data_IF_174847489163
#
_entry.id   IF_174847489163
#
_cell.length_a   1.000
_cell.length_b   1.000
_cell.length_c   1.000
_cell.angle_alpha   90.00
_cell.angle_beta   90.00
_cell.angle_gamma   90.00
#
_symmetry.space_group_name_H-M   'P 1'
#
loop_
_entity.id
_entity.type
_entity.pdbx_description
1 polymer ?
#
# COMPACT_ATOMS: atom_id res chain seq x y z
N UNK A 1 14.32 -9.15 -24.37
CA UNK A 1 12.79 -9.50 -24.25
C UNK A 1 12.73 -8.44 -23.56
N UNK A 2 11.42 -7.89 -24.32
CA UNK A 2 10.53 -6.70 -23.99
C UNK A 2 9.81 -6.74 -23.20
N UNK A 3 10.18 -6.05 -21.71
CA UNK A 3 9.10 -5.66 -20.78
C UNK A 3 7.71 -4.71 -21.07
N UNK A 4 6.49 -5.02 -21.82
CA UNK A 4 5.45 -4.78 -22.10
C UNK A 4 4.77 -4.14 -20.47
N UNK A 5 5.13 -2.46 -20.83
CA UNK A 5 4.63 -1.73 -19.72
C UNK A 5 2.87 -2.10 -20.12
N UNK A 6 2.34 -2.67 -18.81
CA UNK A 6 1.19 -2.49 -18.80
C UNK A 6 0.46 -1.80 -18.64
N UNK A 7 0.44 -0.55 -19.94
CA UNK A 7 -0.36 0.85 -19.48
C UNK A 7 -1.65 0.78 -19.56
N UNK A 8 -2.48 0.85 -18.27
CA UNK A 8 -3.91 1.01 -18.29
C UNK A 8 -4.48 1.83 -19.01
N UNK A 9 -5.06 1.82 -19.98
CA UNK A 9 -6.07 3.03 -20.75
C UNK A 9 -6.24 4.11 -19.45
N UNK A 10 -6.19 5.02 -19.78
CA UNK A 10 -6.76 6.31 -18.79
C UNK A 10 -8.14 6.24 -19.19
N UNK A 11 -8.62 6.03 -17.71
CA UNK A 11 -10.47 6.20 -17.55
C UNK A 11 -10.66 7.12 -17.68
N UNK A 12 -10.95 8.14 -18.31
CA UNK A 12 -11.76 9.36 -19.05
C UNK A 12 -12.65 9.62 -17.71
N UNK A 13 -13.17 9.36 -17.05
CA UNK A 13 -14.23 9.17 -16.13
C UNK A 13 -13.76 9.53 -15.20
N UNK A 14 -14.82 11.21 -14.73
CA UNK A 14 -14.29 11.62 -13.33
C UNK A 14 -14.42 11.09 -12.24
N UNK A 15 -13.57 10.71 -11.36
CA UNK A 15 -13.76 10.39 -10.18
C UNK A 15 -14.97 10.64 -9.60
N UNK A 16 -15.70 10.08 -8.44
CA UNK A 16 -16.95 10.32 -7.69
C UNK A 16 -16.09 11.48 -6.86
N UNK A 17 -17.16 12.20 -6.94
CA UNK A 17 -17.02 13.49 -5.68
C UNK A 17 -17.63 13.04 -4.20
N UNK A 18 -16.36 12.86 -3.60
CA UNK A 18 -16.97 12.70 -1.88
C UNK A 18 -17.24 13.94 -1.42
N UNK A 19 -18.41 14.39 -0.70
CA UNK A 19 -18.43 15.56 0.41
C UNK A 19 -17.47 15.23 1.46
N UNK A 20 -16.87 16.31 2.02
CA UNK A 20 -16.17 16.48 2.79
C UNK A 20 -16.18 15.84 4.09
N UNK A 21 -17.43 15.53 4.27
CA UNK A 21 -18.05 14.53 6.02
C UNK A 21 -17.56 13.35 5.39
N UNK A 22 -18.23 13.03 4.10
CA UNK A 22 -17.37 11.43 3.98
C UNK A 22 -16.16 11.42 3.70
N UNK A 23 -15.67 12.12 3.18
CA UNK A 23 -14.19 11.71 3.15
C UNK A 23 -13.25 11.85 4.96
N UNK A 24 -14.02 12.83 5.48
CA UNK A 24 -13.44 13.37 6.70
C UNK A 24 -13.88 11.32 7.71
N UNK A 25 -15.22 11.08 7.47
CA UNK A 25 -15.46 10.04 7.93
C UNK A 25 -14.67 8.67 7.33
N UNK A 26 -14.27 8.45 6.36
CA UNK A 26 -13.89 7.50 5.74
C UNK A 26 -12.42 7.36 6.17
N UNK A 27 -11.58 8.48 5.92
CA UNK A 27 -9.81 9.05 6.98
C UNK A 27 -10.25 8.11 8.29
N UNK A 28 -11.23 8.74 8.93
CA UNK A 28 -10.81 7.86 10.46
C UNK A 28 -11.32 6.85 10.66
N UNK A 29 -12.22 5.88 9.73
CA UNK A 29 -12.26 4.74 9.49
C UNK A 29 -11.32 4.30 9.08
N UNK A 30 -10.40 4.54 8.32
CA UNK A 30 -9.19 3.61 7.70
C UNK A 30 -8.15 3.90 9.19
N UNK A 31 -8.53 5.03 9.91
CA UNK A 31 -7.27 5.18 11.06
C UNK A 31 -7.71 4.21 12.08
N UNK A 32 -8.81 4.18 12.43
CA UNK A 32 -9.46 2.89 13.37
C UNK A 32 -8.79 1.61 12.86
N UNK A 33 -9.49 1.18 11.69
CA UNK A 33 -9.55 0.11 10.90
C UNK A 33 -8.21 -0.43 10.80
N UNK A 34 -6.89 0.13 10.04
CA UNK A 34 -5.83 -0.29 9.91
C UNK A 34 -4.47 0.59 10.64
N UNK A 35 -5.32 1.57 11.22
CA UNK A 35 -3.80 2.37 12.43
C UNK A 35 -3.43 2.87 11.44
N UNK A 36 -3.45 3.28 9.92
CA UNK A 36 -2.93 4.31 9.15
C UNK A 36 -3.29 5.58 9.04
N UNK A 37 -2.92 6.76 8.89
CA UNK A 37 -2.93 7.89 8.50
C UNK A 37 -2.77 7.91 6.79
N UNK A 38 -4.14 8.55 6.11
CA UNK A 38 -4.03 8.98 4.72
C UNK A 38 -4.24 10.15 4.38
N UNK A 39 -2.32 10.89 3.90
CA UNK A 39 -2.64 12.02 3.64
C UNK A 39 -2.92 12.47 2.20
N UNK A 40 -3.43 11.42 1.72
CA UNK A 40 -3.59 11.50 0.00
C UNK A 40 -4.45 12.25 -0.26
N UNK A 41 -4.30 13.40 -1.12
CA UNK A 41 -5.55 14.12 -1.89
C UNK A 41 -7.11 13.27 -2.18
N UNK A 42 -7.85 14.57 -1.50
CA UNK A 42 -9.39 13.99 -2.27
C UNK A 42 -9.25 13.06 -3.87
N UNK A 43 -8.82 13.84 -4.29
CA UNK A 43 -8.98 13.26 -5.65
C UNK A 43 -8.15 11.68 -6.14
N UNK A 44 -6.88 11.51 -5.37
CA UNK A 44 -6.44 9.87 -4.97
C UNK A 44 -7.69 9.14 -4.52
N UNK A 45 -7.94 9.50 -3.37
CA UNK A 45 -9.08 8.63 -2.90
C UNK A 45 -10.29 8.36 -3.77
N UNK A 46 -10.65 9.56 -4.32
CA UNK A 46 -11.86 9.44 -5.49
C UNK A 46 -11.45 8.37 -6.34
N UNK A 47 -10.44 8.48 -6.93
CA UNK A 47 -9.81 7.15 -7.94
C UNK A 47 -9.67 5.99 -7.24
N UNK A 48 -9.44 5.73 -6.54
CA UNK A 48 -9.26 4.04 -5.03
C UNK A 48 -10.83 3.58 -5.14
N UNK A 49 -11.42 4.79 -4.68
CA UNK A 49 -13.11 4.53 -4.53
C UNK A 49 -13.15 4.26 -5.99
N UNK A 50 -13.56 4.96 -6.79
CA UNK A 50 -14.05 4.80 -8.27
C UNK A 50 -13.60 3.23 -8.97
N UNK A 51 -11.97 2.89 -8.60
CA UNK A 51 -11.70 1.64 -9.26
C UNK A 51 -12.84 0.64 -8.43
N UNK A 52 -12.47 0.63 -6.90
CA UNK A 52 -13.71 -0.16 -5.99
C UNK A 52 -14.88 -0.10 -6.27
N UNK A 53 -15.42 1.11 -6.87
CA UNK A 53 -16.97 1.06 -7.58
C UNK A 53 -17.11 0.18 -8.50
N UNK A 54 -16.09 0.22 -9.29
CA UNK A 54 -16.43 -0.58 -10.84
C UNK A 54 -15.86 -2.24 -10.37
N UNK A 55 -15.12 -2.16 -9.61
CA UNK A 55 -15.05 -3.93 -9.35
C UNK A 55 -16.50 -4.50 -8.84
N UNK A 56 -17.37 -4.12 -7.85
CA UNK A 56 -18.28 -4.25 -6.94
C UNK A 56 -19.48 -4.21 -7.93
N UNK A 57 -18.98 -3.39 -8.93
CA UNK A 57 -20.36 -3.12 -9.90
C UNK A 57 -21.16 -2.15 -9.30
N UNK A 58 -21.14 -1.56 -8.65
CA UNK A 58 -21.53 -0.13 -7.69
C UNK A 58 -21.42 1.25 -8.34
N UNK A 59 -22.51 1.70 -8.55
CA UNK A 59 -22.71 3.26 -9.36
C UNK A 59 -22.50 4.62 -9.11
N UNK A 60 -22.78 4.38 -6.74
CA UNK A 60 -22.77 5.64 -6.36
C UNK A 60 -22.29 5.24 -5.04
N UNK A 61 -21.93 6.87 -4.73
CA UNK A 61 -20.81 6.69 -3.63
C UNK A 61 -21.71 6.50 -2.38
N UNK A 62 -23.57 6.58 -2.04
CA UNK A 62 -23.96 6.26 -0.95
C UNK A 62 -23.69 4.30 -0.34
N UNK A 63 -23.88 3.73 -1.94
CA UNK A 63 -24.09 2.26 -1.99
C UNK A 63 -22.61 1.87 -1.36
N UNK A 64 -21.93 2.43 -2.50
CA UNK A 64 -20.24 1.84 -1.72
C UNK A 64 -19.91 2.32 -0.52
N UNK A 65 -20.34 3.38 0.35
CA UNK A 65 -20.13 3.36 1.31
C UNK A 65 -20.51 2.53 2.84
N UNK A 66 -21.71 2.12 2.39
CA UNK A 66 -22.58 1.20 2.80
C UNK A 66 -21.98 -0.13 3.22
N UNK A 67 -21.44 -0.33 2.12
CA UNK A 67 -20.71 -1.85 1.73
C UNK A 67 -19.92 -2.03 3.26
N UNK A 68 -19.42 -0.79 4.10
CA UNK A 68 -18.57 -1.23 5.14
C UNK A 68 -19.27 -0.87 6.30
N UNK A 69 -20.91 -1.04 6.92
CA UNK A 69 -21.86 -1.24 7.51
C UNK A 69 -22.31 -2.76 7.59
N UNK A 70 -21.59 -3.45 6.49
CA UNK A 70 -22.18 -5.19 6.04
C UNK A 70 -20.68 -6.09 7.13
N UNK A 71 -21.65 -6.08 7.89
CA UNK A 71 -20.81 -7.38 8.95
C UNK A 71 -19.53 -8.81 8.38
N UNK A 72 -19.82 -9.17 7.06
CA UNK A 72 -19.64 -9.85 6.56
C UNK A 72 -18.34 -9.16 5.15
N UNK A 73 -19.15 -8.50 4.72
CA UNK A 73 -18.39 -7.86 3.33
C UNK A 73 -17.11 -6.84 3.78
N UNK A 74 -17.83 -6.05 5.04
CA UNK A 74 -16.92 -4.88 5.28
C UNK A 74 -15.31 -5.22 5.21
N UNK A 75 -14.71 -6.26 5.88
CA UNK A 75 -13.61 -6.17 5.71
C UNK A 75 -12.64 -7.05 5.17
N UNK A 76 -13.11 -7.05 3.92
CA UNK A 76 -12.74 -7.51 2.46
C UNK A 76 -12.61 -6.05 2.23
N UNK A 77 -13.47 -5.54 1.89
CA UNK A 77 -13.43 -4.13 1.22
C UNK A 77 -12.62 -3.46 1.97
N UNK A 78 -12.24 -3.45 3.01
CA UNK A 78 -11.55 -2.53 3.78
C UNK A 78 -9.97 -2.60 3.40
N UNK A 79 -10.07 -4.10 3.32
CA UNK A 79 -8.56 -4.58 2.88
C UNK A 79 -8.32 -4.19 1.71
N UNK A 80 -9.02 -4.52 0.59
CA UNK A 80 -9.16 -4.43 -1.16
C UNK A 80 -8.73 -2.45 -0.59
N UNK A 81 -9.69 -2.03 -0.30
CA UNK A 81 -9.42 -0.65 -0.42
C UNK A 81 -8.03 0.13 -0.09
N UNK A 82 -7.67 -0.48 1.01
CA UNK A 82 -6.10 0.28 2.11
C UNK A 82 -5.28 -0.24 1.15
N UNK A 83 -5.74 -1.80 0.55
CA UNK A 83 -4.60 -1.86 -1.03
C UNK A 83 -4.21 -0.94 -1.50
N UNK A 84 -5.62 -0.50 -2.29
CA UNK A 84 -5.30 0.87 -3.10
C UNK A 84 -4.99 1.75 -3.07
N UNK A 85 -5.20 2.59 -1.03
CA UNK A 85 -4.37 3.58 -0.80
C UNK A 85 -3.27 3.47 -0.39
N UNK A 86 -2.14 2.38 -0.39
CA UNK A 86 -0.94 2.65 -0.08
C UNK A 86 0.15 2.49 -0.78
N UNK A 87 1.30 3.36 -0.62
CA UNK A 87 2.21 3.27 -1.92
C UNK A 87 2.89 2.20 -2.11
N UNK A 88 2.47 1.37 -2.80
CA UNK A 88 3.72 0.05 -3.65
C UNK A 88 5.08 0.81 -4.03
N UNK A 89 5.52 1.59 -3.49
CA UNK A 89 6.82 2.14 -4.08
C UNK A 89 7.72 1.06 -3.43
N UNK A 90 8.44 0.92 -3.91
CA UNK A 90 9.91 -0.29 -3.99
C UNK A 90 11.08 0.06 -5.03
N UNK A 91 12.11 0.68 -4.51
CA UNK A 91 13.36 0.81 -5.54
C UNK A 91 14.68 0.05 -4.69
N UNK A 92 15.53 0.18 -5.30
CA UNK A 92 16.95 -0.38 -5.40
C UNK A 92 17.60 1.03 -3.99
N UNK A 93 17.70 0.79 -3.50
CA UNK A 93 18.70 1.74 -2.47
C UNK A 93 17.79 2.63 -2.15
N UNK A 94 16.33 2.49 -2.07
CA UNK A 94 15.60 3.23 -0.73
C UNK A 94 15.85 3.83 -0.03
N UNK A 95 16.24 3.21 1.19
CA UNK A 95 16.71 3.79 2.36
C UNK A 95 18.05 3.69 3.08
N UNK A 96 19.26 4.71 1.86
CA UNK A 96 20.52 3.95 1.75
C UNK A 96 21.18 3.91 3.55
N UNK A 97 20.70 4.84 4.38
CA UNK A 97 20.56 4.68 5.91
C UNK A 97 20.81 3.25 6.41
N UNK A 98 19.64 2.99 6.15
CA UNK A 98 19.28 1.92 6.79
C UNK A 98 20.40 0.43 6.15
N UNK A 99 20.80 0.42 4.70
CA UNK A 99 21.73 -0.46 4.42
C UNK A 99 23.08 -0.15 4.73
N UNK A 100 23.44 0.76 4.79
CA UNK A 100 24.67 1.57 5.54
C UNK A 100 24.84 0.71 7.44
N UNK A 101 23.75 0.79 7.57
CA UNK A 101 23.30 0.04 9.25
C UNK A 101 23.51 -1.44 9.04
N UNK A 102 22.83 -1.88 8.51
CA UNK A 102 23.30 -3.35 7.86
C UNK A 102 24.46 -4.00 7.35
N UNK A 103 25.18 -3.14 6.96
CA UNK A 103 26.34 -3.41 6.35
C UNK A 103 27.57 -3.03 7.71
N UNK A 104 27.24 -2.60 8.67
CA UNK A 104 27.87 -1.71 10.21
C UNK A 104 27.68 -2.79 10.64
N UNK A 105 26.61 -3.47 10.97
CA UNK A 105 26.09 -4.31 11.54
C UNK A 105 26.75 -5.83 11.36
N UNK A 106 26.62 -6.46 10.36
CA UNK A 106 27.29 -7.71 9.63
C UNK A 106 28.69 -7.46 9.93
N UNK A 107 29.26 -6.32 9.41
CA UNK A 107 30.99 -6.01 9.44
C UNK A 107 31.53 -6.47 11.12
N UNK A 108 30.41 -5.54 12.19
CA UNK A 108 30.77 -6.10 13.69
C UNK A 108 30.59 -7.91 13.95
N UNK A 109 30.13 -8.71 13.34
CA UNK A 109 29.75 -9.65 13.84
C UNK A 109 30.51 -10.35 13.23
N UNK A 110 31.06 -10.04 11.64
CA UNK A 110 32.11 -11.02 11.02
C UNK A 110 33.49 -11.01 11.71
N UNK A 111 33.59 -9.80 12.66
CA UNK A 111 34.78 -9.54 12.86
C UNK A 111 34.82 -10.61 14.34
N UNK A 112 34.60 -10.97 14.80
CA UNK A 112 34.45 -12.11 16.16
C UNK A 112 34.05 -13.23 15.52
N UNK A 113 33.67 -14.11 14.32
CA UNK A 113 33.43 -15.25 14.03
C UNK A 113 35.11 -15.55 13.51
N UNK A 114 34.88 -17.25 13.78
CA UNK A 114 36.00 -17.91 13.10
C UNK A 114 36.07 -17.61 11.71
N UNK A 115 36.94 -18.37 11.02
CA UNK A 115 37.19 -17.95 9.37
C UNK A 115 36.38 -19.47 8.63
N UNK A 116 36.10 -19.85 9.62
CA UNK A 116 34.80 -20.80 8.85
C UNK A 116 33.56 -19.98 8.22
N UNK A 117 33.42 -20.01 6.81
CA UNK A 117 32.36 -19.06 5.78
C UNK A 117 30.88 -18.80 6.76
N UNK A 118 31.02 -17.14 7.66
CA UNK A 118 29.87 -17.24 8.53
C UNK A 118 28.31 -17.29 7.73
N UNK A 119 27.42 -17.62 7.96
CA UNK A 119 26.08 -17.95 7.27
C UNK A 119 25.40 -16.95 7.63
N UNK A 120 24.35 -15.66 7.20
CA UNK A 120 23.79 -14.93 7.80
C UNK A 120 22.32 -14.80 7.13
N UNK A 121 21.63 -15.23 7.71
CA UNK A 121 19.67 -14.64 7.28
C UNK A 121 19.08 -13.74 7.13
N UNK A 122 18.74 -13.13 6.42
CA UNK A 122 18.14 -11.74 6.30
C UNK A 122 16.62 -12.13 5.96
N UNK A 123 15.65 -11.49 6.47
CA UNK A 123 14.43 -11.37 6.17
C UNK A 123 13.65 -9.44 5.74
N UNK A 124 13.40 -8.91 4.79
CA UNK A 124 13.02 -7.77 4.36
C UNK A 124 11.43 -7.95 4.74
N UNK A 125 10.94 -7.73 5.49
CA UNK A 125 9.13 -7.49 5.47
C UNK A 125 8.73 -6.66 4.72
N UNK A 126 7.68 -6.78 3.96
CA UNK A 126 6.90 -5.70 3.19
C UNK A 126 7.72 -5.21 1.88
N UNK A 127 8.55 -6.03 1.69
CA UNK A 127 9.95 -5.94 0.32
C UNK A 127 8.77 -5.21 -1.10
N UNK A 128 7.73 -5.72 -1.21
CA UNK A 128 6.41 -5.27 -2.41
C UNK A 128 7.39 -6.31 -3.55
N UNK A 129 7.95 -5.79 -4.28
CA UNK A 129 8.62 -6.37 -5.52
C UNK A 129 10.01 -6.50 -5.27
N UNK A 130 10.46 -6.70 -3.93
CA UNK A 130 11.67 -7.18 -3.54
C UNK A 130 13.09 -6.76 -3.88
N UNK A 131 13.13 -5.19 -4.01
CA UNK A 131 13.96 -4.66 -4.67
C UNK A 131 15.27 -4.40 -3.60
N UNK A 132 14.57 -4.76 -2.35
CA UNK A 132 15.38 -4.86 -1.16
C UNK A 132 16.28 -5.90 -0.82
N UNK A 133 16.38 -7.10 -1.76
CA UNK A 133 16.78 -8.16 -2.02
C UNK A 133 17.72 -8.71 -2.87
#
# INVERSE_FOLDING_TARGET
MSSAAFSRPADTRRPPALRTEQLALLKEQLRVQAGIRIDSSQDVIGLCIHERMDYLAITDVESYLAVFDDSINARAEWLALIDLLTVKETRFFRQPEAFECLEHHVRSQVQDLPRTSPEFSFWSAGCSHGHEL
#
